data_IF_861165401238
#
_entry.id   IF_861165401238
#
_cell.length_a   1.000
_cell.length_b   1.000
_cell.length_c   1.000
_cell.angle_alpha   90.00
_cell.angle_beta   90.00
_cell.angle_gamma   90.00
#
_symmetry.space_group_name_H-M   'P 1'
#
loop_
_entity.id
_entity.type
_entity.pdbx_description
1 polymer ?
#
# COMPACT_ATOMS: atom_id res chain seq x y z
N UNK A 1 -15.88 -18.68 -2.60
CA UNK A 1 -15.10 -19.88 -2.91
C UNK A 1 -13.37 -19.44 -1.94
N UNK A 2 -13.14 -20.85 -1.43
CA UNK A 2 -11.82 -20.76 -0.44
C UNK A 2 -10.44 -20.74 -1.45
N UNK A 3 -10.27 -19.87 -1.15
CA UNK A 3 -8.60 -19.72 -2.56
C UNK A 3 -7.41 -20.44 -1.94
N UNK A 4 -7.61 -21.27 -1.06
CA UNK A 4 -6.80 -22.10 -0.17
C UNK A 4 -7.08 -23.28 -1.06
N UNK A 5 -8.32 -23.62 -0.66
CA UNK A 5 -8.88 -24.64 -1.55
C UNK A 5 -8.64 -24.92 -3.49
N UNK A 6 -8.52 -23.59 -3.85
CA UNK A 6 -8.34 -23.29 -5.36
C UNK A 6 -7.38 -23.24 -5.63
N UNK A 7 -6.22 -22.77 -4.51
CA UNK A 7 -4.67 -22.74 -4.82
C UNK A 7 -4.01 -24.40 -4.99
N UNK A 8 -4.55 -25.19 -4.01
CA UNK A 8 -4.23 -26.22 -3.52
C UNK A 8 -4.75 -27.54 -4.72
N UNK A 9 -5.81 -27.47 -5.03
CA UNK A 9 -6.69 -28.27 -6.31
C UNK A 9 -6.34 -28.01 -7.57
N UNK A 10 -6.01 -26.86 -7.96
CA UNK A 10 -5.21 -26.24 -9.15
C UNK A 10 -3.88 -26.54 -9.36
N UNK A 11 -2.82 -26.49 -8.39
CA UNK A 11 -1.84 -26.76 -8.05
C UNK A 11 -1.16 -25.12 -8.30
N UNK A 12 -1.93 -23.70 -7.39
CA UNK A 12 -1.31 -22.33 -8.14
C UNK A 12 -0.13 -22.21 -7.03
N UNK A 13 -0.50 -22.23 -5.45
CA UNK A 13 0.44 -22.22 -4.62
C UNK A 13 0.41 -22.91 -3.32
N UNK A 14 1.50 -22.88 -2.77
CA UNK A 14 1.75 -23.78 -1.74
C UNK A 14 2.48 -22.93 -0.50
N UNK A 15 2.54 -23.03 0.87
CA UNK A 15 3.09 -22.37 1.87
C UNK A 15 3.93 -23.33 2.51
N UNK A 16 5.30 -23.85 2.18
CA UNK A 16 5.91 -24.86 2.60
C UNK A 16 7.01 -24.43 4.12
N UNK A 17 6.39 -25.54 5.08
CA UNK A 17 7.15 -25.19 6.65
C UNK A 17 8.73 -24.79 5.95
N UNK A 18 9.03 -25.45 5.10
CA UNK A 18 11.32 -24.71 5.54
C UNK A 18 11.30 -23.27 4.97
N UNK A 19 10.08 -22.67 4.12
CA UNK A 19 10.26 -21.16 4.35
C UNK A 19 9.79 -20.42 5.43
N UNK A 20 8.89 -20.75 5.84
CA UNK A 20 7.97 -20.74 7.10
C UNK A 20 6.84 -19.46 6.76
N UNK A 21 5.94 -19.52 8.30
CA UNK A 21 4.41 -19.47 7.72
C UNK A 21 3.83 -17.94 7.12
N UNK A 22 3.41 -17.34 6.23
CA UNK A 22 2.58 -16.69 5.78
C UNK A 22 3.52 -16.17 4.33
N UNK A 23 4.15 -16.86 3.93
CA UNK A 23 4.84 -16.75 2.57
C UNK A 23 4.86 -17.74 1.69
N UNK A 24 4.16 -17.70 0.42
CA UNK A 24 3.61 -17.92 -0.45
C UNK A 24 4.82 -18.37 -1.26
N UNK A 25 4.60 -19.48 -1.72
CA UNK A 25 5.27 -20.01 -3.15
C UNK A 25 4.49 -20.37 -4.39
N UNK A 26 4.56 -19.59 -5.53
CA UNK A 26 3.45 -19.58 -6.59
C UNK A 26 4.13 -20.66 -7.46
N UNK A 27 3.35 -21.86 -7.77
CA UNK A 27 3.54 -22.37 -8.80
C UNK A 27 3.75 -22.22 -10.34
N UNK A 28 3.94 -22.86 -11.12
CA UNK A 28 3.99 -22.44 -12.38
C UNK A 28 2.33 -22.07 -13.03
N UNK A 29 1.54 -22.98 -12.65
CA UNK A 29 -0.18 -22.14 -13.13
C UNK A 29 -0.33 -20.50 -12.16
N UNK A 30 -0.04 -20.72 -10.67
CA UNK A 30 -0.02 -19.33 -9.92
C UNK A 30 0.77 -18.48 -10.52
N UNK A 31 1.85 -18.44 -10.68
CA UNK A 31 2.96 -17.57 -11.47
C UNK A 31 2.34 -17.11 -12.88
N UNK A 32 1.90 -18.20 -13.68
CA UNK A 32 1.30 -17.42 -14.92
C UNK A 32 0.01 -16.35 -14.57
N UNK A 33 -0.80 -16.77 -13.53
CA UNK A 33 -1.95 -15.56 -13.14
C UNK A 33 -2.00 -14.79 -12.91
N UNK A 34 -0.17 -14.59 -11.58
CA UNK A 34 -0.14 -13.63 -11.37
C UNK A 34 1.02 -12.30 -12.09
N UNK A 35 1.26 -12.94 -12.79
CA UNK A 35 1.77 -12.20 -13.97
C UNK A 35 1.17 -11.82 -14.61
N UNK A 36 0.06 -11.94 -15.19
CA UNK A 36 -0.85 -11.87 -15.94
C UNK A 36 -1.59 -10.04 -15.76
N UNK A 37 -1.73 -10.79 -14.20
CA UNK A 37 -2.87 -9.74 -12.82
C UNK A 37 -1.42 -8.34 -13.40
N UNK A 38 -0.29 -8.74 -13.04
CA UNK A 38 0.54 -7.73 -12.65
C UNK A 38 0.68 -6.87 -14.28
N UNK A 39 0.74 -7.79 -15.14
CA UNK A 39 0.95 -6.62 -16.62
C UNK A 39 -0.45 -5.75 -16.77
N UNK A 40 -1.45 -6.28 -16.24
CA UNK A 40 -2.59 -5.73 -16.77
C UNK A 40 -2.90 -4.60 -15.73
N UNK A 41 -2.22 -4.45 -14.47
CA UNK A 41 -3.05 -3.57 -13.46
C UNK A 41 -1.36 -2.53 -13.71
N UNK A 42 -0.05 -2.66 -14.38
CA UNK A 42 0.61 -1.82 -14.69
C UNK A 42 0.18 -1.16 -15.41
N UNK A 43 -0.40 -1.62 -17.13
CA UNK A 43 -1.22 -1.21 -17.90
C UNK A 43 -1.93 -0.49 -17.51
N UNK A 44 -2.83 -0.45 -16.98
CA UNK A 44 -3.78 0.64 -16.32
C UNK A 44 -3.28 1.54 -15.64
N UNK A 45 -2.48 1.48 -14.86
CA UNK A 45 -1.49 2.48 -14.04
C UNK A 45 -1.15 3.38 -15.12
N UNK A 46 -0.11 2.77 -16.10
CA UNK A 46 0.62 3.68 -16.92
C UNK A 46 -0.23 4.23 -17.90
N UNK A 47 -1.66 3.76 -18.09
CA UNK A 47 -2.70 4.56 -18.77
C UNK A 47 -3.47 5.96 -18.08
N UNK A 48 -3.43 5.39 -16.89
CA UNK A 48 -3.86 6.72 -15.99
C UNK A 48 -2.93 7.85 -15.47
N UNK A 49 -1.83 7.81 -16.08
CA UNK A 49 -0.33 8.76 -16.43
C UNK A 49 0.37 8.31 -14.74
N UNK A 50 0.09 7.25 -14.65
CA UNK A 50 1.50 6.53 -13.42
C UNK A 50 2.81 6.27 -13.96
N UNK A 51 3.67 6.65 -13.34
CA UNK A 51 5.05 6.48 -13.49
C UNK A 51 5.57 5.53 -12.79
N UNK A 52 6.27 3.87 -13.52
CA UNK A 52 6.64 2.81 -12.74
C UNK A 52 7.63 3.16 -12.06
N UNK A 53 7.86 2.87 -10.94
CA UNK A 53 9.17 2.87 -10.21
C UNK A 53 9.64 1.34 -9.84
N UNK A 54 11.01 1.14 -9.11
CA UNK A 54 11.12 0.11 -8.26
C UNK A 54 12.28 0.81 -7.08
N UNK A 55 11.74 -0.03 -5.88
CA UNK A 55 12.67 0.06 -4.73
C UNK A 55 13.16 -0.80 -4.03
N UNK A 56 14.25 -1.04 -3.40
CA UNK A 56 14.84 -2.03 -2.66
C UNK A 56 14.11 -2.67 -1.49
N UNK A 57 13.96 -3.99 -1.06
CA UNK A 57 13.58 -4.69 -0.08
C UNK A 57 14.36 -4.22 1.31
N UNK A 58 14.96 -3.62 1.48
CA UNK A 58 16.25 -3.51 2.49
C UNK A 58 16.14 -1.86 2.75
N UNK A 59 16.67 -1.21 3.84
CA UNK A 59 16.75 0.15 4.10
C UNK A 59 17.59 -0.08 5.26
N UNK A 60 18.23 1.36 5.58
CA UNK A 60 19.11 1.61 6.51
C UNK A 60 17.40 2.73 7.61
N UNK A 61 18.14 2.35 8.96
CA UNK A 61 17.01 2.20 10.13
C UNK A 61 16.96 4.07 9.88
N UNK A 62 17.72 4.76 9.36
CA UNK A 62 17.57 6.14 9.81
C UNK A 62 15.94 7.24 8.33
N UNK A 63 16.09 5.92 7.45
CA UNK A 63 15.14 6.22 6.71
C UNK A 63 13.54 6.08 7.89
N UNK A 64 13.58 5.03 8.15
CA UNK A 64 12.63 4.73 8.89
C UNK A 64 12.04 5.35 10.49
N UNK A 65 13.25 6.00 10.97
CA UNK A 65 13.06 7.38 11.53
C UNK A 65 12.46 8.41 11.33
N UNK A 66 13.09 9.21 9.52
CA UNK A 66 12.34 10.72 9.67
C UNK A 66 11.04 10.13 9.17
N UNK A 67 10.56 8.56 8.74
CA UNK A 67 9.46 8.75 7.91
C UNK A 67 8.55 8.27 8.94
N UNK A 68 8.44 8.04 10.09
CA UNK A 68 7.61 8.40 11.38
C UNK A 68 7.19 6.62 11.02
N UNK A 69 8.09 5.70 11.02
CA UNK A 69 7.64 4.13 10.73
C UNK A 69 8.19 3.66 11.90
N UNK A 70 9.34 4.11 12.59
CA UNK A 70 9.60 3.56 13.55
C UNK A 70 9.12 5.35 14.60
N UNK A 71 9.01 5.26 15.59
CA UNK A 71 8.91 3.85 16.57
C UNK A 71 6.74 3.43 16.11
N UNK A 72 6.32 3.72 15.52
CA UNK A 72 4.89 3.83 15.39
C UNK A 72 4.53 2.17 14.90
N UNK A 73 5.85 1.78 14.15
CA UNK A 73 5.18 0.89 13.53
C UNK A 73 6.60 -0.18 13.66
N UNK A 74 7.02 -0.27 14.77
CA UNK A 74 7.91 -1.03 15.05
C UNK A 74 7.76 -2.42 15.36
N UNK A 75 6.77 -2.62 15.99
CA UNK A 75 6.17 -4.13 16.71
C UNK A 75 5.22 -4.52 15.18
N UNK A 76 5.05 -4.30 14.47
CA UNK A 76 5.26 -4.53 12.67
C UNK A 76 6.28 -5.31 12.21
N UNK A 77 7.36 -4.36 12.11
CA UNK A 77 8.91 -4.55 11.15
C UNK A 77 9.46 -6.03 11.94
N UNK A 78 9.81 -7.03 10.67
CA UNK A 78 10.89 -7.68 11.34
C UNK A 78 11.55 -7.08 12.25
N UNK A 79 12.33 -8.10 12.30
CA UNK A 79 13.95 -7.41 13.61
C UNK A 79 15.17 -7.04 12.93
N UNK A 80 15.78 -6.20 12.90
CA UNK A 80 16.82 -5.81 12.05
C UNK A 80 18.20 -6.08 11.76
N UNK A 81 18.26 -6.11 10.67
CA UNK A 81 19.97 -7.04 10.52
C UNK A 81 21.15 -5.96 10.80
N UNK A 82 22.00 -6.74 11.15
CA UNK A 82 22.91 -5.52 11.97
C UNK A 82 24.13 -6.32 10.57
N UNK A 83 24.68 -4.97 9.88
CA UNK A 83 25.19 -4.57 8.71
C UNK A 83 26.57 -3.49 8.84
N UNK A 84 27.76 -3.63 8.63
CA UNK A 84 28.76 -2.76 8.33
C UNK A 84 28.58 -1.45 10.02
N UNK A 85 28.09 -1.97 11.07
CA UNK A 85 28.25 -0.64 11.96
C UNK A 85 26.34 -0.11 11.85
N UNK A 86 26.10 -0.36 11.16
CA UNK A 86 24.12 0.06 10.63
C UNK A 86 23.80 -0.87 10.68
N UNK A 87 22.02 -0.70 10.70
CA UNK A 87 20.93 -1.05 11.18
C UNK A 87 19.59 -1.44 9.87
N UNK A 88 20.17 -2.46 9.26
CA UNK A 88 19.28 -2.56 8.26
C UNK A 88 17.49 -3.08 8.20
N UNK A 89 15.98 -2.64 7.87
CA UNK A 89 15.36 -3.52 8.03
C UNK A 89 14.66 -3.96 6.73
N UNK A 90 13.90 -4.93 6.13
CA UNK A 90 12.97 -5.26 5.45
C UNK A 90 11.75 -3.72 5.81
N UNK A 91 11.54 -3.68 4.69
CA UNK A 91 10.43 -2.24 4.58
C UNK A 91 9.03 -3.14 4.91
N UNK A 92 8.51 -2.79 5.42
CA UNK A 92 6.76 -2.76 5.71
C UNK A 92 5.96 -2.07 4.86
N UNK A 93 6.43 -0.68 4.62
CA UNK A 93 5.47 0.07 3.40
C UNK A 93 6.95 0.75 2.38
N UNK A 94 6.17 0.95 1.04
CA UNK A 94 6.90 1.43 -0.11
C UNK A 94 6.92 3.01 0.21
N UNK A 95 5.84 3.48 1.12
CA UNK A 95 5.77 5.19 0.29
C UNK A 95 7.49 5.96 1.23
N UNK A 96 8.07 5.76 1.83
CA UNK A 96 9.73 6.14 2.16
C UNK A 96 10.23 5.87 1.23
N UNK A 97 10.71 5.17 0.01
CA UNK A 97 11.25 5.48 -0.89
C UNK A 97 10.56 6.01 -1.96
N UNK A 98 8.89 6.24 -1.85
CA UNK A 98 8.80 6.84 -3.30
C UNK A 98 9.27 7.94 -3.06
N UNK A 99 9.11 8.75 -1.65
CA UNK A 99 9.53 10.28 -0.88
C UNK A 99 11.05 10.81 -1.46
N UNK A 100 12.07 9.01 -1.47
CA UNK A 100 13.09 9.46 -1.96
C UNK A 100 13.26 9.78 -3.62
N UNK A 101 12.58 9.10 -4.32
CA UNK A 101 12.13 9.48 -5.49
C UNK A 101 11.79 10.74 -5.83
N UNK A 102 10.82 10.99 -5.10
CA UNK A 102 10.41 12.55 -5.19
C UNK A 102 11.37 13.52 -5.15
N UNK A 103 12.09 13.73 -4.08
CA UNK A 103 13.01 14.39 -3.39
C UNK A 103 14.37 14.31 -4.02
N UNK A 104 14.62 13.29 -5.06
CA UNK A 104 15.67 12.94 -5.40
C UNK A 104 16.57 14.29 -6.68
N UNK A 105 15.41 14.96 -7.05
CA UNK A 105 15.80 16.03 -8.11
C UNK A 105 15.15 17.42 -7.63
N UNK A 106 15.43 18.93 -7.68
CA UNK A 106 14.28 19.92 -7.30
C UNK A 106 13.14 19.63 -8.79
N UNK A 107 12.03 20.00 -8.05
CA UNK A 107 10.37 19.94 -8.61
C UNK A 107 10.51 21.18 -9.39
N UNK A 108 9.66 21.63 -10.14
CA UNK A 108 8.61 22.72 -10.10
C UNK A 108 7.64 22.30 -9.91
N UNK A 109 6.76 22.90 -9.21
CA UNK A 109 4.89 22.87 -9.02
C UNK A 109 4.38 22.71 -10.51
N UNK A 110 4.63 23.00 -11.82
CA UNK A 110 3.98 22.59 -13.19
C UNK A 110 4.44 21.31 -13.22
N UNK A 111 4.79 20.42 -12.42
CA UNK A 111 5.36 18.77 -12.79
C UNK A 111 4.29 18.07 -12.23
N UNK A 112 3.59 18.74 -11.03
CA UNK A 112 2.07 18.53 -10.51
C UNK A 112 1.17 18.33 -11.07
N UNK A 113 0.24 17.42 -10.96
CA UNK A 113 0.50 16.25 -10.32
C UNK A 113 1.48 14.96 -10.91
N UNK A 114 2.41 14.66 -9.88
CA UNK A 114 3.37 13.50 -10.01
C UNK A 114 2.70 12.09 -9.39
N UNK A 115 2.79 11.12 -10.29
CA UNK A 115 2.28 9.99 -9.58
C UNK A 115 3.03 9.06 -9.73
N UNK A 116 3.54 8.07 -9.06
CA UNK A 116 4.64 6.88 -8.81
C UNK A 116 3.50 6.11 -8.48
N UNK A 117 4.34 4.69 -9.45
CA UNK A 117 3.52 3.28 -8.32
C UNK A 117 4.47 2.47 -8.58
N UNK A 118 4.63 1.35 -7.88
CA UNK A 118 5.64 -0.04 -8.35
C UNK A 118 4.70 -1.01 -7.85
N UNK A 119 5.40 -2.02 -8.40
CA UNK A 119 4.85 -3.45 -7.58
C UNK A 119 6.20 -4.17 -6.47
N UNK A 120 5.39 -3.58 -5.35
CA UNK A 120 6.30 -3.50 -4.36
C UNK A 120 6.21 -4.34 -2.97
N UNK A 121 7.37 -5.21 -3.28
CA UNK A 121 7.30 -6.31 -1.74
C UNK A 121 7.01 -5.77 -0.50
N UNK A 122 6.29 -5.73 0.33
CA UNK A 122 6.90 -5.41 1.70
C UNK A 122 6.63 -7.05 2.36
N UNK A 123 7.35 -6.73 3.93
CA UNK A 123 7.01 -7.58 4.66
C UNK A 123 6.64 -7.03 6.13
N UNK A 124 5.75 -7.84 6.66
CA UNK A 124 5.32 -7.81 7.92
C UNK A 124 5.38 -8.44 8.72
N UNK A 125 5.89 -8.29 10.10
CA UNK A 125 6.16 -9.36 11.50
C UNK A 125 4.71 -9.67 11.76
N UNK A 126 4.03 -10.54 11.23
CA UNK A 126 2.65 -10.79 11.68
C UNK A 126 2.84 -12.24 12.41
N UNK A 127 1.96 -12.12 13.52
CA UNK A 127 2.00 -13.84 14.61
C UNK A 127 1.65 -14.50 13.83
N UNK A 128 2.16 -15.80 14.24
CA UNK A 128 1.66 -16.82 13.60
C UNK A 128 0.19 -17.27 13.68
N UNK A 129 -0.18 -17.09 14.92
CA UNK A 129 -1.84 -16.60 14.81
C UNK A 129 -2.86 -16.29 14.12
N UNK A 130 -2.18 -15.59 13.45
CA UNK A 130 -3.08 -14.27 12.83
C UNK A 130 -3.13 -15.15 11.37
N UNK A 131 -1.86 -15.44 10.38
CA UNK A 131 -1.70 -15.90 9.16
C UNK A 131 -2.83 -16.83 8.81
N UNK A 132 -3.43 -15.91 7.90
CA UNK A 132 -4.91 -16.65 6.86
C UNK A 132 -4.25 -16.95 5.49
N UNK A 133 -3.85 -17.59 5.02
CA UNK A 133 -3.84 -18.01 3.11
C UNK A 133 -2.86 -16.91 2.70
N UNK A 134 -3.51 -16.70 0.95
CA UNK A 134 -2.66 -15.05 0.68
C UNK A 134 -3.57 -13.70 1.46
N UNK A 135 -4.61 -13.88 2.24
CA UNK A 135 -5.34 -12.33 2.98
C UNK A 135 -4.85 -11.97 4.22
N UNK A 136 -3.84 -12.91 4.47
CA UNK A 136 -3.20 -12.09 5.80
C UNK A 136 -1.61 -13.12 5.97
N UNK A 137 -0.71 -12.27 5.14
CA UNK A 137 1.10 -12.61 5.12
C UNK A 137 2.07 -12.37 5.43
N UNK A 138 2.94 -13.10 5.12
CA UNK A 138 4.93 -11.71 5.94
C UNK A 138 5.18 -10.83 5.20
N UNK A 139 4.82 -11.75 3.66
CA UNK A 139 5.23 -10.93 2.20
C UNK A 139 4.43 -11.00 1.68
N UNK A 140 4.21 -9.67 0.80
CA UNK A 140 3.17 -9.42 0.06
C UNK A 140 3.67 -8.63 -1.03
N UNK A 141 3.19 -8.69 -1.69
CA UNK A 141 3.94 -7.45 -3.40
C UNK A 141 2.14 -6.85 -3.36
N UNK A 142 2.55 -5.48 -3.33
CA UNK A 142 1.40 -4.73 -3.67
C UNK A 142 1.72 -3.69 -4.96
N UNK A 143 0.67 -3.97 -5.71
CA UNK A 143 0.56 -2.37 -6.59
C UNK A 143 0.62 -1.09 -6.10
N UNK A 144 1.19 -0.59 -5.44
CA UNK A 144 1.51 0.79 -4.63
C UNK A 144 1.89 2.05 -5.42
N UNK A 145 0.66 2.88 -4.96
CA UNK A 145 1.24 4.55 -5.75
C UNK A 145 1.46 5.21 -4.99
N UNK A 146 1.72 6.21 -5.17
CA UNK A 146 1.90 8.16 -4.26
C UNK A 146 1.96 8.47 -5.44
N UNK A 147 0.80 9.95 -5.36
CA UNK A 147 0.33 11.00 -6.15
C UNK A 147 0.76 11.49 -5.07
N UNK A 148 1.62 12.86 -6.06
CA UNK A 148 2.31 13.94 -5.14
C UNK A 148 1.61 15.46 -5.88
N UNK A 149 0.58 15.92 -5.00
CA UNK A 149 0.23 17.20 -5.76
C UNK A 149 -0.35 18.34 -4.96
N UNK A 150 -0.32 19.79 -5.70
CA UNK A 150 -0.64 21.19 -4.36
C UNK A 150 -1.87 20.66 -4.40
N UNK A 151 -2.29 21.40 -2.82
CA UNK A 151 -3.49 21.23 -2.38
C UNK A 151 -4.64 21.68 -2.68
N UNK A 152 -4.75 22.73 -3.86
CA UNK A 152 -5.83 22.49 -4.69
C UNK A 152 -5.81 21.58 -5.74
N UNK A 153 -4.84 20.68 -5.81
CA UNK A 153 -5.30 19.72 -6.84
C UNK A 153 -5.80 18.38 -6.18
N UNK A 154 -6.03 18.20 -4.84
CA UNK A 154 -5.95 17.14 -3.87
C UNK A 154 -7.81 16.89 -4.38
N UNK A 155 -8.54 17.61 -4.11
CA UNK A 155 -9.98 16.68 -4.71
C UNK A 155 -9.96 16.40 -6.24
N UNK A 156 -9.45 16.31 -7.16
CA UNK A 156 -9.51 16.13 -8.25
C UNK A 156 -8.32 14.56 -8.37
N UNK A 157 -7.56 14.72 -7.75
CA UNK A 157 -6.35 13.40 -7.37
C UNK A 157 -6.90 12.57 -6.55
N UNK A 158 -8.03 12.47 -5.84
CA UNK A 158 -8.55 11.62 -4.82
C UNK A 158 -10.02 11.04 -5.53
N UNK A 159 -10.48 12.14 -6.04
CA UNK A 159 -11.79 11.83 -7.04
C UNK A 159 -10.96 10.48 -8.59
N UNK A 160 -9.95 11.48 -9.17
CA UNK A 160 -9.18 10.07 -10.17
C UNK A 160 -8.57 9.01 -9.39
N UNK A 161 -7.97 8.57 -8.35
CA UNK A 161 -7.55 7.37 -7.72
C UNK A 161 -8.93 6.73 -7.15
N UNK A 162 -10.11 7.46 -6.94
CA UNK A 162 -11.05 6.27 -6.07
C UNK A 162 -11.53 6.08 -7.67
N UNK A 163 -11.68 6.67 -8.97
CA UNK A 163 -12.31 6.33 -10.11
C UNK A 163 -12.11 4.63 -10.15
N UNK A 164 -10.37 5.04 -10.50
CA UNK A 164 -9.18 4.18 -10.64
C UNK A 164 -9.46 2.99 -10.12
N UNK A 165 -9.11 2.75 -8.80
CA UNK A 165 -9.33 1.80 -7.93
C UNK A 165 -10.54 1.06 -7.92
N UNK A 166 -11.82 1.58 -8.11
CA UNK A 166 -12.99 1.01 -8.34
C UNK A 166 -13.52 0.31 -9.81
N UNK A 167 -12.58 1.16 -10.85
CA UNK A 167 -12.44 0.10 -12.23
C UNK A 167 -11.73 -0.46 -12.36
N UNK A 168 -10.37 -0.94 -11.53
CA UNK A 168 -9.44 -2.12 -11.40
C UNK A 168 -10.58 -3.28 -10.56
N UNK A 169 -10.96 -2.95 -9.62
CA UNK A 169 -11.60 -4.18 -8.83
C UNK A 169 -13.06 -4.21 -9.83
N UNK A 170 -13.79 -4.14 -10.59
CA UNK A 170 -14.74 -4.18 -11.17
C UNK A 170 -14.02 -5.05 -12.35
N UNK A 171 -13.13 -5.06 -12.82
CA UNK A 171 -12.13 -5.36 -14.06
C UNK A 171 -12.13 -6.88 -13.32
N UNK A 172 -11.85 -7.08 -11.96
CA UNK A 172 -11.24 -8.17 -11.36
C UNK A 172 -12.79 -9.04 -10.91
N UNK A 173 -14.08 -8.27 -11.22
CA UNK A 173 -15.32 -9.02 -10.66
C UNK A 173 -15.52 -9.04 -9.18
N UNK A 174 -15.10 -7.67 -8.75
CA UNK A 174 -15.28 -7.23 -7.14
C UNK A 174 -16.02 -6.06 -7.21
N UNK A 175 -17.44 -6.14 -7.16
CA UNK A 175 -18.82 -5.08 -7.23
C UNK A 175 -19.07 -4.79 -5.69
N UNK A 176 -19.02 -5.97 -5.07
CA UNK A 176 -19.47 -5.70 -3.61
C UNK A 176 -18.26 -4.92 -2.88
N UNK A 177 -18.45 -3.88 -2.61
CA UNK A 177 -17.63 -3.17 -1.48
C UNK A 177 -18.35 -1.67 -0.83
N UNK A 178 -17.69 -1.42 0.21
CA UNK A 178 -18.32 0.02 0.75
C UNK A 178 -16.86 1.24 1.03
N UNK A 179 -17.00 2.52 1.03
CA UNK A 179 -16.28 3.07 1.30
C UNK A 179 -16.35 3.34 3.02
N UNK A 180 -14.32 3.35 3.87
CA UNK A 180 -14.51 3.79 5.00
C UNK A 180 -13.70 4.66 4.86
N UNK A 181 -14.35 5.87 5.24
CA UNK A 181 -13.39 7.13 5.98
C UNK A 181 -13.01 6.42 7.17
N UNK A 182 -11.42 6.51 7.08
CA UNK A 182 -10.44 6.33 8.17
C UNK A 182 -10.42 7.87 8.04
N UNK A 183 -10.33 8.25 10.27
CA UNK A 183 -9.54 9.73 10.51
C UNK A 183 -8.92 9.33 11.69
N UNK A 184 -8.40 10.70 12.18
CA UNK A 184 -7.69 10.51 13.72
C UNK A 184 -8.58 9.89 14.65
N UNK A 185 -8.19 9.61 16.12
CA UNK A 185 -8.79 9.59 16.97
C UNK A 185 -8.85 10.23 17.89
N UNK A 186 -9.44 11.30 17.90
CA UNK A 186 -9.52 12.66 18.78
C UNK A 186 -8.95 12.52 20.12
N UNK A 187 -9.43 11.03 20.87
CA UNK A 187 -8.99 10.28 22.13
C UNK A 187 -7.73 10.14 22.53
N UNK A 188 -7.04 9.55 21.19
CA UNK A 188 -5.45 9.75 21.34
C UNK A 188 -4.88 10.94 20.55
N UNK A 189 -4.52 11.69 20.73
CA UNK A 189 -4.22 12.84 19.76
C UNK A 189 -2.17 12.25 19.62
N UNK A 190 -1.76 11.68 20.57
CA UNK A 190 -0.30 11.56 20.35
C UNK A 190 -0.01 10.51 19.58
N UNK A 191 -1.35 9.61 19.08
CA UNK A 191 -0.73 8.44 18.18
C UNK A 191 -0.64 9.00 16.81
N UNK A 192 -1.21 10.28 16.51
CA UNK A 192 -1.43 10.78 14.99
C UNK A 192 -0.14 12.13 15.18
N UNK A 193 0.68 12.07 13.60
CA UNK A 193 1.11 13.26 13.27
C UNK A 193 0.04 14.35 12.75
N UNK A 194 0.66 15.54 12.52
CA UNK A 194 -0.30 16.99 11.93
C UNK A 194 -0.63 17.82 12.81
N UNK A 195 -0.94 18.85 12.14
CA UNK A 195 -1.81 20.04 12.85
C UNK A 195 -3.47 19.62 12.91
N UNK A 196 -4.33 20.17 13.79
CA UNK A 196 -5.84 19.91 13.70
C UNK A 196 -6.18 20.65 12.06
N UNK A 197 -5.59 21.54 11.66
CA UNK A 197 -6.35 22.27 10.13
C UNK A 197 -5.36 21.59 9.37
N UNK A 198 -4.30 20.05 9.43
CA UNK A 198 -4.27 19.71 8.06
C UNK A 198 -5.00 18.57 8.13
N UNK A 199 -5.21 18.00 9.30
CA UNK A 199 -6.58 16.75 9.55
C UNK A 199 -8.16 17.15 9.37
N UNK A 200 -8.14 18.49 9.68
CA UNK A 200 -9.53 19.07 9.16
C UNK A 200 -9.93 19.09 7.69
N UNK A 201 -8.57 19.37 6.90
CA UNK A 201 -8.40 20.35 5.17
C UNK A 201 -8.55 18.30 4.59
N UNK A 202 -7.71 17.86 4.98
CA UNK A 202 -7.55 15.88 4.75
C UNK A 202 -8.72 14.87 4.50
N UNK A 203 -9.49 15.19 5.96
CA UNK A 203 -10.48 14.75 5.86
C UNK A 203 -11.76 15.52 5.24
N UNK A 204 -11.64 16.53 5.33
CA UNK A 204 -13.02 17.22 4.61
C UNK A 204 -12.98 16.90 2.51
N UNK A 205 -11.65 16.81 1.98
CA UNK A 205 -11.07 16.93 0.56
C UNK A 205 -12.16 14.90 0.74
N UNK A 206 -11.64 13.88 1.15
CA UNK A 206 -11.67 13.14 1.45
C UNK A 206 -13.42 12.34 1.13
N UNK A 207 -13.83 13.32 2.28
CA UNK A 207 -15.09 12.88 2.49
C UNK A 207 -16.20 13.51 1.64
N UNK A 208 -15.69 14.76 0.77
CA UNK A 208 -16.67 15.57 -0.46
C UNK A 208 -16.42 14.45 -1.78
N UNK A 209 -15.43 14.22 -1.71
CA UNK A 209 -15.37 12.76 -2.82
C UNK A 209 -16.00 11.65 -2.86
N UNK A 210 -15.51 10.97 -1.40
CA UNK A 210 -16.50 9.79 -0.89
C UNK A 210 -17.95 10.44 -1.43
N UNK A 211 -18.70 11.19 -0.62
CA UNK A 211 -20.20 11.30 -1.62
C UNK A 211 -20.23 11.41 -2.37
N UNK A 212 -19.34 12.31 -2.85
CA UNK A 212 -20.02 12.83 -4.67
C UNK A 212 -19.77 11.33 -5.15
N UNK A 213 -19.13 10.30 -4.79
CA UNK A 213 -19.39 9.40 -5.24
C UNK A 213 -20.43 8.13 -5.48
N UNK A 214 -21.41 8.88 -4.64
CA UNK A 214 -22.53 7.37 -4.21
C UNK A 214 -22.64 6.71 -3.93
N UNK A 215 -21.33 6.15 -3.21
CA UNK A 215 -20.93 4.88 -2.37
C UNK A 215 -21.33 4.67 -1.04
N UNK A 216 -21.83 4.03 -0.60
CA UNK A 216 -22.35 4.28 1.06
C UNK A 216 -20.71 4.10 2.05
N UNK A 217 -20.91 5.12 2.38
CA UNK A 217 -19.36 5.55 3.15
C UNK A 217 -20.09 5.23 4.85
N UNK A 218 -18.95 4.68 5.38
CA UNK A 218 -18.86 4.64 6.78
C UNK A 218 -17.73 5.07 7.56
N UNK A 219 -17.83 5.74 8.79
CA UNK A 219 -16.80 6.31 9.39
C UNK A 219 -15.84 5.47 10.22
N UNK A 220 -14.40 5.58 10.08
CA UNK A 220 -13.58 4.59 11.09
C UNK A 220 -13.05 5.52 11.93
N UNK A 221 -13.01 6.09 12.87
CA UNK A 221 -12.22 6.78 13.76
C UNK A 221 -11.24 6.32 14.28
N UNK A 222 -9.74 6.69 13.72
CA UNK A 222 -8.89 5.55 14.42
C UNK A 222 -8.54 4.28 13.64
N UNK A 223 -9.06 4.91 12.01
CA UNK A 223 -8.53 3.22 11.56
C UNK A 223 -7.70 3.54 10.49
#
# INVERSE_FOLDING_TARGET
>A
RDHRKLGRDLDLFSFPDEIGSGLAVFHPKGGVIKREMEDYVRLRHIEEGFSYVGSPHITKEGLFHTSGHLPYYEDTMFPPMEMENSRYFLKAMNCPMHNLIYRSKQRSYRELPLRLFEFGTVYRYEKSGVVHGLTRVRGLTQDDSHSYCTPEQAPEEVEHLLNFVLGLLRDFGIDDFYLELSTRDDSKPDKFIGTDEEWAQATKVLEDVAIASGLELVPDPGG
#
